data_IF_622331752962
#
_entry.id   IF_622331752962
#
_cell.length_a   1.000
_cell.length_b   1.000
_cell.length_c   1.000
_cell.angle_alpha   90.00
_cell.angle_beta   90.00
_cell.angle_gamma   90.00
#
_symmetry.space_group_name_H-M   'P 1'
#
loop_
_entity.id
_entity.type
_entity.pdbx_description
1 polymer ?
#
# COMPACT_ATOMS: atom_id res chain seq x y z
N UNK A 1 -1.82 19.14 -18.38
CA UNK A 1 -1.55 19.24 -17.40
C UNK A 1 -2.24 18.36 -16.02
N UNK A 2 -1.41 17.20 -15.76
CA UNK A 2 -2.60 15.80 -15.26
C UNK A 2 -1.86 16.74 -13.63
N UNK A 3 -3.55 17.22 -12.82
CA UNK A 3 -3.12 17.32 -11.31
C UNK A 3 -3.40 15.89 -10.62
N UNK A 4 -1.97 15.68 -9.92
CA UNK A 4 -2.05 14.95 -8.73
C UNK A 4 -3.13 14.69 -7.47
N UNK A 5 -3.61 13.84 -6.99
CA UNK A 5 -4.21 13.64 -6.25
C UNK A 5 -4.11 12.67 -4.83
N UNK A 6 -3.89 13.36 -3.69
CA UNK A 6 -3.82 12.61 -2.63
C UNK A 6 -4.40 12.17 -1.98
N UNK A 7 -4.55 10.95 -1.89
CA UNK A 7 -5.78 10.16 -1.41
C UNK A 7 -5.08 9.25 0.04
N UNK A 8 -5.99 10.06 1.45
CA UNK A 8 -5.52 9.89 2.65
C UNK A 8 -6.64 8.90 3.51
N UNK A 9 -6.72 7.54 3.46
CA UNK A 9 -7.32 7.12 4.93
C UNK A 9 -6.77 6.21 5.69
N UNK A 10 -7.39 6.38 6.89
CA UNK A 10 -7.07 4.92 8.10
C UNK A 10 -7.79 3.83 8.47
N UNK A 11 -7.60 2.86 8.09
CA UNK A 11 -8.40 1.28 8.90
C UNK A 11 -7.64 1.43 9.58
N UNK A 12 -8.51 0.50 10.71
CA UNK A 12 -8.54 0.20 12.29
C UNK A 12 -8.55 -1.67 11.73
N UNK A 13 -7.74 -1.65 12.72
CA UNK A 13 -7.01 -3.19 12.77
C UNK A 13 -6.79 -3.97 14.21
N UNK A 14 -7.11 -5.06 14.42
CA UNK A 14 -7.28 -5.84 15.40
C UNK A 14 -5.41 -6.29 16.31
N UNK A 15 -5.27 -6.38 14.77
CA UNK A 15 -3.86 -7.28 14.91
C UNK A 15 -2.75 -6.26 15.26
N UNK A 16 -1.12 -6.84 15.62
CA UNK A 16 -0.41 -5.47 15.85
C UNK A 16 -0.22 -5.37 14.50
N UNK A 17 0.89 -4.16 14.77
CA UNK A 17 1.90 -3.75 13.43
C UNK A 17 2.59 -4.78 13.36
N UNK A 18 3.11 -5.66 13.61
CA UNK A 18 4.22 -6.79 13.47
C UNK A 18 3.60 -7.91 12.74
N UNK A 19 2.30 -8.26 12.80
CA UNK A 19 1.79 -9.03 12.19
C UNK A 19 1.41 -8.48 10.72
N UNK A 20 1.28 -7.33 10.88
CA UNK A 20 0.42 -6.72 9.60
C UNK A 20 1.61 -6.01 8.49
N UNK A 21 2.40 -5.52 9.72
CA UNK A 21 4.09 -5.20 8.40
C UNK A 21 4.58 -5.91 7.37
N UNK A 22 4.57 -7.43 7.55
CA UNK A 22 4.99 -8.30 6.16
C UNK A 22 4.11 -8.13 4.71
N UNK A 23 2.58 -7.83 5.17
CA UNK A 23 1.84 -7.87 3.71
C UNK A 23 1.68 -6.10 3.27
N UNK A 24 2.72 -5.65 3.86
CA UNK A 24 2.85 -3.84 3.30
C UNK A 24 4.19 -3.77 3.09
N UNK A 25 5.23 -4.96 3.40
CA UNK A 25 6.35 -4.54 2.89
C UNK A 25 7.15 -5.58 1.93
N UNK A 26 6.57 -6.91 2.17
CA UNK A 26 7.04 -7.81 1.36
C UNK A 26 6.47 -8.86 0.07
N UNK A 27 6.85 -8.94 -0.95
CA UNK A 27 6.53 -9.60 -2.14
C UNK A 27 5.41 -10.16 -1.51
N UNK A 28 5.87 -11.53 -0.71
CA UNK A 28 4.46 -12.48 -0.85
C UNK A 28 3.39 -11.90 0.54
N UNK A 29 3.52 -11.04 0.99
CA UNK A 29 2.84 -10.25 1.69
C UNK A 29 1.81 -9.65 1.04
N UNK A 30 2.39 -8.55 0.14
CA UNK A 30 1.54 -7.92 -0.75
C UNK A 30 0.81 -8.59 -1.95
N UNK A 31 1.55 -9.51 -2.61
CA UNK A 31 0.75 -10.65 -3.62
C UNK A 31 -0.54 -10.97 -3.16
N UNK A 32 -0.74 -11.20 -1.65
CA UNK A 32 -1.75 -11.84 -1.10
C UNK A 32 -3.25 -10.69 -1.29
N UNK A 33 -3.33 -9.86 -1.11
CA UNK A 33 -4.34 -8.69 -1.02
C UNK A 33 -4.12 -7.28 -2.07
N UNK A 34 -2.87 -7.12 -2.68
CA UNK A 34 -2.63 -6.09 -3.07
C UNK A 34 -2.63 -5.90 -4.21
N UNK A 35 -2.32 -6.86 -5.34
CA UNK A 35 -2.63 -7.45 -6.45
C UNK A 35 -2.16 -8.45 -6.70
N UNK A 36 -2.62 -8.79 -8.14
CA UNK A 36 -2.34 -10.55 -8.77
C UNK A 36 -0.78 -10.83 -8.46
N UNK A 37 -0.12 -10.08 -8.42
CA UNK A 37 1.09 -10.36 -8.54
C UNK A 37 2.43 -9.76 -8.10
N UNK A 38 3.87 -10.37 -7.07
CA UNK A 38 4.45 -9.06 -6.96
C UNK A 38 5.92 -9.68 -7.28
N UNK A 39 6.60 -9.45 -7.77
CA UNK A 39 8.29 -9.77 -7.88
C UNK A 39 9.21 -8.86 -7.52
N UNK A 40 10.39 -9.14 -7.15
CA UNK A 40 11.14 -8.20 -7.09
C UNK A 40 12.77 -8.31 -7.64
N UNK A 41 12.99 -7.79 -8.86
CA UNK A 41 14.32 -7.98 -9.69
C UNK A 41 15.44 -7.79 -9.06
N UNK A 42 16.63 -8.02 -10.07
CA UNK A 42 18.03 -8.12 -9.66
C UNK A 42 18.07 -6.80 -9.19
N UNK A 43 17.60 -5.91 -9.48
CA UNK A 43 17.69 -4.04 -9.03
C UNK A 43 17.55 -4.06 -7.72
N UNK A 44 16.41 -4.99 -7.07
CA UNK A 44 15.38 -4.43 -5.72
C UNK A 44 14.30 -3.76 -6.81
N UNK A 45 13.77 -4.10 -7.40
CA UNK A 45 12.71 -2.88 -7.61
C UNK A 45 11.41 -4.43 -7.48
N UNK A 46 10.43 -2.98 -6.97
CA UNK A 46 9.16 -4.44 -7.09
C UNK A 46 8.06 -3.95 -8.31
N UNK A 47 7.85 -5.16 -8.68
CA UNK A 47 7.34 -5.58 -10.21
C UNK A 47 5.79 -6.18 -9.62
N UNK A 48 4.42 -5.04 -9.53
CA UNK A 48 3.22 -5.17 -8.89
C UNK A 48 2.42 -5.01 -10.60
N UNK A 49 1.95 -6.74 -10.28
CA UNK A 49 1.35 -7.20 -11.70
C UNK A 49 -0.38 -6.94 -11.02
N UNK A 50 -1.53 -5.89 -12.29
CA UNK A 50 -2.39 -5.86 -11.99
C UNK A 50 -2.85 -5.80 -13.69
N UNK A 51 -4.29 -6.91 -13.80
CA UNK A 51 -4.82 -6.95 -14.98
C UNK A 51 -3.70 -7.17 -16.06
N UNK A 52 -2.58 -8.15 -15.75
CA UNK A 52 -1.23 -7.95 -17.24
C UNK A 52 -1.10 -6.91 -17.35
N UNK A 53 -0.95 -5.75 -16.30
CA UNK A 53 0.10 -4.42 -16.47
C UNK A 53 0.86 -4.28 -15.19
N UNK A 54 1.89 -4.15 -15.63
CA UNK A 54 3.73 -4.56 -14.63
C UNK A 54 3.64 -2.88 -14.38
N UNK A 55 3.56 -2.67 -12.75
CA UNK A 55 3.76 -1.38 -12.11
C UNK A 55 5.17 -1.77 -11.58
N UNK A 56 6.45 -0.56 -12.15
CA UNK A 56 7.51 -1.13 -11.35
C UNK A 56 7.62 0.46 -10.26
N UNK A 57 7.69 -0.15 -8.66
CA UNK A 57 8.21 0.31 -7.88
C UNK A 57 9.70 0.10 -7.18
N UNK A 58 10.40 1.43 -6.16
CA UNK A 58 10.99 1.07 -5.67
C UNK A 58 10.69 1.48 -4.15
N UNK A 59 10.99 0.43 -3.44
CA UNK A 59 10.83 0.51 -1.97
C UNK A 59 12.04 1.61 -1.79
N UNK A 60 11.19 3.42 -1.46
CA UNK A 60 12.14 4.02 -0.82
C UNK A 60 12.49 4.83 0.37
N UNK A 61 11.98 3.90 1.87
CA UNK A 61 11.27 4.25 2.94
C UNK A 61 10.26 2.91 3.51
N UNK A 62 10.95 2.32 4.53
CA UNK A 62 11.18 1.05 5.08
C UNK A 62 11.36 1.29 6.38
N UNK A 63 10.33 1.09 7.34
CA UNK A 63 10.90 1.05 9.06
C UNK A 63 10.06 0.12 9.61
N UNK A 64 10.72 -1.01 9.89
CA UNK A 64 10.23 -2.25 10.55
C UNK A 64 9.00 -2.08 11.79
N UNK A 65 7.56 -2.91 11.17
CA UNK A 65 6.34 -2.94 11.59
C UNK A 65 6.17 -0.82 11.79
N UNK A 66 6.65 0.00 11.43
CA UNK A 66 6.14 1.32 11.24
C UNK A 66 5.38 1.66 9.56
N UNK A 67 6.41 1.68 8.86
CA UNK A 67 6.31 2.54 7.11
C UNK A 67 6.90 1.62 6.34
N UNK A 68 6.11 1.64 5.44
CA UNK A 68 6.66 1.16 4.03
C UNK A 68 6.08 2.15 2.77
N UNK A 69 7.30 2.51 2.12
CA UNK A 69 7.20 3.98 0.87
C UNK A 69 7.19 3.37 -0.20
N UNK A 70 6.47 3.23 -1.49
CA UNK A 70 6.76 2.52 -2.75
C UNK A 70 6.32 4.07 -3.81
N UNK A 71 7.95 4.31 -4.43
CA UNK A 71 7.82 5.29 -5.71
C UNK A 71 7.70 4.65 -6.80
N UNK A 72 6.89 4.67 -7.62
CA UNK A 72 6.55 4.35 -8.81
C UNK A 72 7.50 5.10 -10.23
N UNK A 73 7.96 4.39 -10.69
CA UNK A 73 8.47 4.46 -11.64
C UNK A 73 7.43 5.02 -13.49
N UNK A 74 7.09 6.35 -13.88
CA UNK A 74 6.44 6.78 -15.03
C UNK A 74 7.16 7.74 -15.63
N UNK A 75 6.33 7.64 -16.88
CA UNK A 75 7.08 8.75 -17.79
C UNK A 75 7.39 10.11 -17.65
N UNK A 76 5.92 10.81 -16.50
CA UNK A 76 6.14 11.77 -15.84
C UNK A 76 7.07 12.37 -15.03
N UNK A 77 7.44 13.57 -15.29
CA UNK A 77 8.56 14.37 -14.01
C UNK A 77 7.52 14.21 -12.88
N UNK A 78 6.47 13.89 -12.44
CA UNK A 78 5.76 14.07 -11.20
C UNK A 78 6.24 12.54 -11.01
N UNK A 79 6.57 12.67 -9.55
CA UNK A 79 6.52 11.54 -9.04
C UNK A 79 4.97 10.84 -8.42
N UNK A 80 4.52 9.60 -8.39
CA UNK A 80 3.65 8.41 -7.88
C UNK A 80 4.24 7.86 -6.69
N UNK A 81 3.46 7.80 -5.29
CA UNK A 81 4.32 6.81 -4.53
C UNK A 81 3.19 6.47 -3.76
N UNK A 82 2.78 5.25 -3.27
CA UNK A 82 2.27 4.66 -2.00
C UNK A 82 3.08 4.91 -1.13
N UNK A 83 1.85 5.03 0.30
CA UNK A 83 2.64 4.90 1.68
C UNK A 83 2.22 4.15 2.19
N UNK A 84 2.28 3.29 3.54
CA UNK A 84 1.52 2.76 4.46
C UNK A 84 2.26 2.72 5.46
N UNK A 85 1.64 3.58 6.74
CA UNK A 85 1.58 3.90 8.28
C UNK A 85 1.28 3.15 8.85
N UNK A 86 1.28 2.36 10.28
CA UNK A 86 0.96 1.70 10.99
C UNK A 86 1.12 2.70 12.04
N UNK A 87 0.17 2.94 12.99
CA UNK A 87 0.02 3.68 14.60
C UNK A 87 -0.56 2.47 15.55
N UNK A 88 0.01 2.60 16.56
CA UNK A 88 -0.74 1.45 17.78
C UNK A 88 -1.55 2.66 18.21
N UNK A 89 -2.69 2.23 18.94
CA UNK A 89 -3.58 3.04 19.56
C UNK A 89 -3.34 2.89 21.19
N UNK A 90 -3.02 3.71 22.15
CA UNK A 90 -2.89 3.67 23.62
C UNK A 90 -4.41 3.56 24.26
N UNK A 91 -5.24 3.46 23.42
CA UNK A 91 -7.02 3.58 24.12
C UNK A 91 -7.18 1.89 24.17
N UNK A 92 -7.05 1.25 23.12
CA UNK A 92 -7.42 0.25 22.72
C UNK A 92 -6.90 -0.77 22.32
N UNK A 93 -5.49 -0.49 22.28
CA UNK A 93 -4.38 -1.68 21.78
C UNK A 93 -4.93 -1.70 20.18
N UNK A 94 -5.28 -1.48 19.44
CA UNK A 94 -5.80 -1.29 17.93
C UNK A 94 -4.56 -1.03 17.17
N UNK A 95 -4.71 -1.70 15.96
CA UNK A 95 -3.52 -0.83 15.11
C UNK A 95 -4.09 0.20 14.05
N UNK A 96 -3.60 0.80 13.50
CA UNK A 96 -4.08 1.50 12.64
C UNK A 96 -3.33 2.11 11.38
N UNK A 97 -3.86 1.72 10.23
CA UNK A 97 -3.28 1.77 8.93
C UNK A 97 -3.67 2.68 8.08
N UNK A 98 -2.51 3.59 8.34
CA UNK A 98 -2.69 4.90 7.28
C UNK A 98 -1.89 4.88 5.88
N UNK A 99 -3.09 4.87 4.98
CA UNK A 99 -2.99 4.66 3.28
C UNK A 99 -2.73 6.09 3.06
N UNK A 100 -1.88 6.42 1.89
CA UNK A 100 -1.79 7.65 1.28
C UNK A 100 -1.15 7.06 -0.01
N UNK A 101 -1.77 7.10 -1.41
CA UNK A 101 -2.07 7.24 -2.30
C UNK A 101 -2.19 8.37 -3.51
N UNK A 102 -0.58 8.90 -3.74
CA UNK A 102 -0.80 10.09 -4.38
C UNK A 102 -0.43 9.09 -5.94
N UNK A 103 -1.58 10.03 -6.74
CA UNK A 103 -1.50 9.60 -7.98
C UNK A 103 -1.71 10.19 -9.14
N UNK A 104 -1.76 10.49 -10.36
CA UNK A 104 -2.80 10.79 -11.24
C UNK A 104 -4.42 10.76 -11.30
N UNK A 105 -4.61 9.56 -10.57
CA UNK A 105 -6.47 9.17 -10.44
C UNK A 105 -6.72 10.56 -9.72
N UNK A 106 -8.09 10.83 -10.53
CA UNK A 106 -8.70 11.96 -10.22
C UNK A 106 -10.11 11.71 -9.43
N UNK A 107 -10.43 10.49 -9.51
CA UNK A 107 -11.93 9.90 -9.04
C UNK A 107 -12.11 9.62 -7.41
N UNK A 108 -12.36 10.42 -6.25
CA UNK A 108 -11.70 10.22 -4.76
C UNK A 108 -12.79 8.97 -4.43
N UNK A 109 -14.23 8.65 -5.20
CA UNK A 109 -14.71 7.68 -4.91
C UNK A 109 -14.87 5.83 -5.60
N UNK A 110 -13.80 6.52 -6.09
CA UNK A 110 -13.56 5.34 -6.94
C UNK A 110 -12.17 4.79 -6.24
N UNK A 111 -11.39 5.69 -5.99
CA UNK A 111 -10.09 5.64 -5.08
C UNK A 111 -10.31 4.65 -3.69
N UNK A 112 -11.79 5.26 -2.73
CA UNK A 112 -12.37 5.06 -2.13
C UNK A 112 -12.66 3.51 -2.08
N UNK A 113 -13.77 2.92 -3.19
CA UNK A 113 -14.12 1.65 -3.08
C UNK A 113 -12.72 0.96 -3.33
N UNK A 114 -12.05 1.18 -4.50
CA UNK A 114 -11.04 0.23 -4.52
C UNK A 114 -9.96 -0.32 -3.48
N UNK A 115 -9.95 0.88 -2.67
CA UNK A 115 -9.36 0.97 -1.15
C UNK A 115 -10.36 0.22 0.03
N UNK A 116 -11.22 -0.12 0.08
CA UNK A 116 -11.99 -0.42 0.93
C UNK A 116 -11.98 -1.86 0.30
N UNK A 117 -12.04 -2.30 -1.09
CA UNK A 117 -12.16 -3.88 -1.23
C UNK A 117 -10.84 -4.14 -0.88
N UNK A 118 -9.44 -3.57 -1.08
CA UNK A 118 -8.16 -4.55 -1.06
C UNK A 118 -8.06 -4.22 0.62
N UNK A 119 -8.78 -3.58 1.52
CA UNK A 119 -8.42 -3.51 2.63
C UNK A 119 -9.26 -4.91 3.07
N UNK A 120 -10.51 -4.57 2.93
CA UNK A 120 -11.33 -6.38 3.14
C UNK A 120 -10.56 -7.36 2.93
N UNK A 121 -10.22 -7.55 1.68
CA UNK A 121 -9.43 -8.58 1.91
C UNK A 121 -8.20 -8.78 2.64
N UNK A 122 -7.63 -8.04 3.22
CA UNK A 122 -6.63 -8.16 4.14
C UNK A 122 -6.66 -8.38 5.53
N UNK A 123 -8.19 -8.00 5.63
CA UNK A 123 -8.66 -8.17 6.77
C UNK A 123 -8.92 -9.12 6.91
N UNK A 124 -10.04 -10.49 6.00
CA UNK A 124 -10.38 -12.01 5.55
C UNK A 124 -8.84 -12.71 6.13
N UNK A 125 -7.98 -11.99 5.34
CA UNK A 125 -6.41 -12.81 5.44
C UNK A 125 -5.86 -12.80 6.98
N UNK A 126 -6.05 -11.99 7.91
CA UNK A 126 -5.30 -11.41 9.25
C UNK A 126 -6.08 -12.06 9.94
N UNK A 127 -7.62 -11.80 9.68
CA UNK A 127 -8.27 -12.48 11.20
C UNK A 127 -8.90 -10.93 11.57
N UNK A 128 -8.28 -9.68 11.07
CA UNK A 128 -9.04 -8.51 11.70
C UNK A 128 -9.80 -7.76 10.85
#
# INVERSE_FOLDING_TARGET
MTTKYKFVREYAFRNSAKVLYPYLSTPGGLEQWFCDKVSVDSNHLYHFLWENQDHIAKLTSSRLNKSARFEFEGDDAELSYLEFKLEASELDGSTYLRITDFSSSTDEDDLEDLWDGLIEALKNIVGG
#
